data_IF_011636136202
#
_entry.id   IF_011636136202
#
_cell.length_a   1.000
_cell.length_b   1.000
_cell.length_c   1.000
_cell.angle_alpha   90.00
_cell.angle_beta   90.00
_cell.angle_gamma   90.00
#
_symmetry.space_group_name_H-M   'P 1'
#
loop_
_entity.id
_entity.type
_entity.pdbx_description
1 polymer ?
#
# COMPACT_ATOMS: atom_id res chain seq x y z
N UNK A 1 22.40 -15.77 -11.74
CA UNK A 1 22.18 -15.32 -10.58
C UNK A 1 20.85 -14.92 -10.51
N UNK A 2 19.95 -15.29 -9.70
CA UNK A 2 18.68 -14.61 -9.76
C UNK A 2 18.68 -13.70 -8.80
N UNK A 3 18.45 -12.84 -8.93
CA UNK A 3 18.68 -11.24 -7.67
C UNK A 3 17.90 -11.05 -6.84
N UNK A 4 18.14 -11.25 -6.09
CA UNK A 4 17.53 -11.70 -4.51
C UNK A 4 16.54 -10.27 -4.19
N UNK A 5 16.07 -9.71 -5.49
CA UNK A 5 15.43 -8.02 -4.47
C UNK A 5 13.97 -8.10 -4.77
N UNK A 6 13.71 -9.26 -6.15
CA UNK A 6 12.14 -9.64 -6.39
C UNK A 6 11.35 -10.59 -6.00
N UNK A 7 11.50 -11.03 -4.62
CA UNK A 7 10.63 -12.61 -3.72
C UNK A 7 9.51 -11.66 -3.67
N UNK A 8 8.47 -12.24 -3.74
CA UNK A 8 6.70 -11.83 -3.53
C UNK A 8 6.80 -12.26 -2.01
N UNK A 9 6.47 -11.21 -0.93
CA UNK A 9 6.17 -12.23 0.35
C UNK A 9 5.80 -13.09 0.34
N UNK A 10 5.91 -14.00 1.37
CA UNK A 10 4.74 -15.11 1.63
C UNK A 10 3.70 -14.86 2.43
N UNK A 11 2.60 -15.80 1.38
CA UNK A 11 1.18 -15.39 0.95
C UNK A 11 0.25 -14.07 1.14
N UNK A 12 1.30 -13.10 0.63
CA UNK A 12 0.69 -12.19 -0.33
C UNK A 12 -0.24 -12.22 -1.06
N UNK A 13 -0.62 -13.22 -2.00
CA UNK A 13 -1.55 -13.72 -2.89
C UNK A 13 -2.60 -14.36 -2.44
N UNK A 14 -2.90 -14.48 -0.84
CA UNK A 14 -3.88 -14.76 -0.22
C UNK A 14 -4.63 -13.83 1.03
N UNK A 15 -4.41 -12.14 0.26
CA UNK A 15 -4.97 -11.28 1.18
C UNK A 15 -5.67 -10.99 0.03
N UNK A 16 -6.85 -9.85 0.37
CA UNK A 16 -7.17 -9.40 -0.42
C UNK A 16 -6.72 -7.87 -0.90
N UNK A 17 -6.61 -6.93 -2.31
CA UNK A 17 -5.75 -6.01 -2.37
C UNK A 17 -6.61 -4.63 -1.49
N UNK A 18 -7.72 -4.81 -1.41
CA UNK A 18 -7.67 -3.12 -0.47
C UNK A 18 -9.04 -3.51 0.41
N UNK A 19 -9.38 -3.52 1.37
CA UNK A 19 -10.20 -3.92 2.29
C UNK A 19 -11.43 -2.69 2.43
N UNK A 20 -12.74 -2.80 3.21
CA UNK A 20 -13.54 -1.54 3.42
C UNK A 20 -12.98 -0.47 4.14
N UNK A 21 -13.68 0.38 4.56
CA UNK A 21 -13.17 0.98 5.66
C UNK A 21 -13.98 0.48 7.01
N UNK A 22 -12.89 0.90 7.75
CA UNK A 22 -13.68 0.24 9.47
C UNK A 22 -14.46 0.58 10.19
N UNK A 23 -15.81 0.24 10.41
CA UNK A 23 -16.81 0.86 10.68
C UNK A 23 -16.28 2.00 11.90
N UNK A 24 -16.66 3.02 12.42
CA UNK A 24 -16.86 3.85 12.87
C UNK A 24 -15.33 4.75 13.17
N UNK A 25 -14.49 4.56 12.38
CA UNK A 25 -13.19 4.86 12.00
C UNK A 25 -12.87 5.42 10.40
N UNK A 26 -11.30 6.07 10.56
CA UNK A 26 -11.29 6.64 8.83
C UNK A 26 -10.45 5.35 8.61
N UNK A 27 -10.04 4.65 8.68
CA UNK A 27 -8.79 3.39 8.55
C UNK A 27 -9.49 2.36 7.14
N UNK A 28 -8.69 2.45 6.40
CA UNK A 28 -8.80 1.18 5.34
C UNK A 28 -7.48 0.40 5.21
N UNK A 29 -7.64 -0.80 5.70
CA UNK A 29 -6.37 -1.75 5.17
C UNK A 29 -6.33 -2.12 3.88
N UNK A 30 -5.06 -2.79 3.42
CA UNK A 30 -5.11 -2.77 2.10
C UNK A 30 -3.33 -3.27 2.25
N UNK A 31 -2.86 -4.81 1.37
CA UNK A 31 -1.87 -5.20 1.24
C UNK A 31 -1.05 -4.32 0.72
N UNK A 32 0.53 -4.55 0.41
CA UNK A 32 1.12 -3.48 -0.02
C UNK A 32 1.72 -3.72 -1.36
N UNK A 33 0.94 -2.68 -2.12
CA UNK A 33 1.14 -2.70 -3.69
C UNK A 33 2.89 -3.18 -3.67
N UNK A 34 2.69 -3.86 -4.86
CA UNK A 34 4.48 -3.61 -5.16
C UNK A 34 4.37 -3.38 -6.81
N UNK A 35 6.07 -2.72 -7.04
CA UNK A 35 6.63 -1.73 -8.09
C UNK A 35 6.65 -3.47 -9.03
N UNK A 36 6.65 -2.88 -10.18
CA UNK A 36 6.73 -3.72 -11.88
C UNK A 36 7.80 -4.67 -11.47
N UNK A 37 8.89 -4.50 -11.21
CA UNK A 37 10.39 -5.42 -10.30
C UNK A 37 9.44 -6.80 -9.81
N UNK A 38 8.28 -7.16 -9.35
CA UNK A 38 7.39 -8.19 -8.93
C UNK A 38 6.92 -9.32 -9.68
N UNK A 39 6.50 -8.18 -10.76
CA UNK A 39 5.40 -8.96 -12.13
C UNK A 39 5.97 -9.78 -12.72
N UNK A 40 7.05 -10.72 -12.80
CA UNK A 40 7.47 -11.63 -13.05
C UNK A 40 7.32 -12.99 -12.40
N UNK A 41 7.07 -12.47 -11.11
CA UNK A 41 6.66 -13.62 -10.16
C UNK A 41 4.95 -13.72 -9.76
N UNK A 42 4.33 -13.30 -10.58
CA UNK A 42 3.22 -12.75 -9.68
C UNK A 42 2.20 -13.11 -11.29
N UNK A 43 0.90 -14.05 -11.10
CA UNK A 43 -0.27 -14.33 -12.17
C UNK A 43 -0.59 -12.57 -12.41
N UNK A 44 -0.89 -12.58 -13.71
CA UNK A 44 -1.18 -10.66 -14.41
C UNK A 44 -2.81 -10.18 -13.41
N UNK A 45 -3.55 -11.43 -13.01
CA UNK A 45 -4.69 -10.80 -12.20
C UNK A 45 -4.21 -10.40 -11.02
N UNK A 46 -3.00 -11.16 -10.28
CA UNK A 46 -2.69 -11.44 -9.16
C UNK A 46 -2.21 -9.61 -8.15
N UNK A 47 -1.72 -9.38 -9.62
CA UNK A 47 -1.00 -7.45 -9.58
C UNK A 47 -1.35 -6.83 -8.99
N UNK A 48 -0.60 -6.13 -7.83
CA UNK A 48 -1.44 -4.81 -7.43
C UNK A 48 -0.39 -3.93 -7.11
N UNK A 49 -0.41 -2.97 -8.23
CA UNK A 49 0.19 -1.56 -8.03
C UNK A 49 0.73 -0.90 -7.33
N UNK A 50 0.95 0.74 -6.99
CA UNK A 50 0.39 1.58 -6.08
C UNK A 50 -0.56 2.55 -7.29
N UNK A 51 -0.51 2.08 -8.27
CA UNK A 51 -1.79 2.81 -9.36
C UNK A 51 -3.06 2.15 -9.27
N UNK A 52 -3.02 0.68 -8.71
CA UNK A 52 -4.08 0.20 -8.16
C UNK A 52 -4.99 0.17 -7.43
N UNK A 53 -3.92 0.84 -6.53
CA UNK A 53 -4.53 1.57 -5.05
C UNK A 53 -5.15 2.53 -5.16
N UNK A 54 -4.39 3.24 -5.93
CA UNK A 54 -5.31 4.63 -6.02
C UNK A 54 -6.81 4.35 -6.61
N UNK A 55 -6.61 3.48 -7.97
CA UNK A 55 -7.67 3.32 -8.70
C UNK A 55 -9.12 2.81 -7.99
N UNK A 56 -9.06 1.62 -6.61
CA UNK A 56 -9.45 0.64 -6.36
C UNK A 56 -10.35 2.01 -5.09
N UNK A 57 -9.68 2.76 -4.43
CA UNK A 57 -9.59 3.55 -3.58
C UNK A 57 -10.54 4.70 -4.33
N UNK A 58 -10.75 4.94 -5.29
CA UNK A 58 -11.84 5.99 -6.24
C UNK A 58 -13.02 5.10 -6.22
N UNK A 59 -12.97 3.94 -6.96
CA UNK A 59 -13.92 2.97 -6.94
C UNK A 59 -14.68 2.59 -5.80
N UNK A 60 -14.48 2.42 -4.78
CA UNK A 60 -15.02 2.44 -3.35
C UNK A 60 -15.26 4.04 -2.90
N UNK A 61 -15.24 5.15 -3.45
CA UNK A 61 -15.27 6.46 -3.30
C UNK A 61 -14.83 7.46 -2.15
N UNK A 62 -13.86 6.51 -1.92
CA UNK A 62 -12.88 6.89 -0.40
C UNK A 62 -11.79 8.19 -1.35
N UNK A 63 -11.02 8.77 -0.54
CA UNK A 63 -10.25 9.86 -0.66
C UNK A 63 -9.41 9.38 0.11
N UNK A 64 -7.52 9.14 -0.89
CA UNK A 64 -6.29 8.93 -0.32
C UNK A 64 -5.96 9.98 0.26
N UNK A 65 -5.76 9.78 1.60
CA UNK A 65 -5.16 11.20 2.82
C UNK A 65 -3.85 10.61 3.21
N UNK A 66 -3.53 9.98 4.16
CA UNK A 66 -2.36 9.55 4.87
C UNK A 66 -2.03 8.16 4.63
N UNK A 67 -0.32 7.50 4.44
CA UNK A 67 -0.36 6.19 4.47
C UNK A 67 0.73 5.67 5.36
N UNK A 68 -0.21 5.42 6.70
CA UNK A 68 0.95 4.17 7.93
C UNK A 68 1.18 2.73 7.01
N UNK A 69 2.63 3.06 6.96
CA UNK A 69 3.63 2.00 6.44
C UNK A 69 4.07 1.26 7.30
N UNK A 70 3.82 0.03 7.93
CA UNK A 70 3.77 -0.90 8.59
C UNK A 70 5.31 -2.14 7.99
N UNK A 71 5.81 -2.04 6.78
CA UNK A 71 6.31 -3.22 5.91
C UNK A 71 7.65 -3.09 7.06
N UNK A 72 8.30 -2.21 7.96
CA UNK A 72 9.71 -2.08 8.07
C UNK A 72 10.58 -2.13 6.89
N UNK A 73 10.27 -2.09 6.02
CA UNK A 73 11.27 -1.96 4.43
C UNK A 73 10.40 -0.92 3.74
N UNK A 74 11.79 -0.86 2.87
CA UNK A 74 11.34 0.41 1.26
C UNK A 74 11.22 -0.59 0.21
N UNK A 75 11.65 -1.54 -0.18
CA UNK A 75 11.59 -2.74 -0.73
C UNK A 75 10.48 -2.92 -2.25
N UNK A 76 9.48 -2.39 -2.02
CA UNK A 76 8.30 -2.96 -2.26
C UNK A 76 8.00 -2.24 -2.98
N UNK A 77 7.80 -1.11 -3.21
CA UNK A 77 6.92 0.38 -3.93
C UNK A 77 7.53 1.22 -3.89
N UNK A 78 8.52 2.12 -3.84
CA UNK A 78 9.60 3.19 -3.96
C UNK A 78 9.63 3.38 -5.12
N UNK A 79 8.76 4.81 -5.25
CA UNK A 79 8.71 5.27 -6.59
C UNK A 79 10.43 5.26 -7.60
N UNK A 80 10.71 4.63 -8.24
CA UNK A 80 11.88 4.96 -9.57
C UNK A 80 11.00 5.61 -10.30
N UNK A 81 10.67 6.60 -10.71
CA UNK A 81 10.76 7.33 -11.34
C UNK A 81 9.16 7.71 -12.33
N UNK A 82 8.13 7.81 -11.17
CA UNK A 82 6.73 7.93 -11.39
C UNK A 82 6.47 9.07 -10.58
N UNK A 83 6.65 9.86 -11.36
CA UNK A 83 6.45 11.70 -10.46
C UNK A 83 5.08 11.51 -10.08
N UNK A 84 3.71 11.47 -11.00
CA UNK A 84 2.58 11.28 -10.58
C UNK A 84 2.00 10.47 -9.25
N UNK A 85 2.74 9.83 -8.78
CA UNK A 85 2.62 8.91 -7.62
C UNK A 85 3.70 9.30 -6.76
N UNK A 86 4.55 10.46 -6.67
CA UNK A 86 5.16 10.85 -5.97
C UNK A 86 4.66 11.92 -4.95
N UNK A 87 4.26 12.93 -5.35
CA UNK A 87 3.27 13.63 -4.97
C UNK A 87 2.05 13.62 -4.55
N UNK A 88 1.63 12.38 -4.52
CA UNK A 88 -0.18 10.90 -3.98
C UNK A 88 1.07 10.54 -2.90
N UNK A 89 2.16 10.14 -2.56
CA UNK A 89 3.13 9.69 -1.62
C UNK A 89 3.97 10.17 -0.53
N UNK A 90 4.07 11.56 -0.41
CA UNK A 90 4.43 12.16 0.22
C UNK A 90 3.88 12.28 1.60
N UNK A 91 3.10 11.66 1.84
CA UNK A 91 2.15 11.75 2.69
C UNK A 91 2.34 10.43 4.09
N UNK A 92 3.40 9.41 2.91
CA UNK A 92 3.59 7.96 4.05
C UNK A 92 5.03 8.58 5.07
N UNK A 93 4.05 7.41 6.14
CA UNK A 93 5.24 7.79 7.35
C UNK A 93 5.09 6.17 7.49
N UNK A 94 6.80 5.84 7.00
CA UNK A 94 7.45 4.75 7.37
C UNK A 94 7.73 4.36 8.56
N UNK A 95 7.46 3.39 9.03
CA UNK A 95 8.01 3.06 10.50
C UNK A 95 9.83 2.71 10.41
N UNK A 96 10.60 3.32 10.32
CA UNK A 96 12.28 3.11 10.22
C UNK A 96 12.19 2.62 11.56
N UNK A 97 13.42 1.60 11.44
CA UNK A 97 14.51 0.99 11.94
C UNK A 97 14.95 1.85 12.88
N UNK A 98 14.99 2.03 14.16
CA UNK A 98 15.96 2.37 15.21
C UNK A 98 16.22 1.48 16.22
N UNK A 99 16.05 0.38 15.95
CA UNK A 99 16.41 -1.09 16.45
C UNK A 99 16.81 -2.37 15.69
N UNK A 100 17.77 -2.54 15.22
CA UNK A 100 17.74 -3.88 14.88
C UNK A 100 17.78 -4.98 14.95
N UNK A 101 16.51 -5.32 14.57
CA UNK A 101 16.28 -6.85 14.74
C UNK A 101 15.09 -7.08 13.53
N UNK A 102 16.02 -7.72 12.66
CA UNK A 102 15.24 -8.39 11.36
C UNK A 102 13.88 -9.55 11.82
N UNK A 103 12.64 -9.08 11.27
CA UNK A 103 11.83 -9.26 11.20
C UNK A 103 10.66 -9.70 10.03
N UNK A 104 10.38 -11.22 9.53
CA UNK A 104 9.37 -11.23 8.43
C UNK A 104 8.31 -11.62 9.14
N UNK A 105 7.57 -9.95 9.43
CA UNK A 105 6.08 -9.70 9.61
C UNK A 105 5.40 -9.45 8.22
N UNK A 106 4.02 -10.27 8.03
CA UNK A 106 3.29 -9.98 7.03
C UNK A 106 2.89 -8.34 7.38
N UNK A 107 2.68 -7.48 5.48
CA UNK A 107 2.65 -6.17 5.97
C UNK A 107 1.13 -5.98 5.74
N UNK A 108 1.05 -5.05 6.34
CA UNK A 108 -0.24 -4.14 6.17
C UNK A 108 -0.05 -2.47 6.44
N UNK A 109 0.42 -2.13 5.00
CA UNK A 109 0.20 -0.95 5.32
C UNK A 109 -1.73 -0.28 6.09
N UNK A 110 -1.47 0.58 6.80
CA UNK A 110 -2.70 1.34 7.42
C UNK A 110 -3.01 2.27 6.74
N UNK A 111 -4.15 2.52 5.64
CA UNK A 111 -4.35 4.11 4.94
C UNK A 111 -5.06 5.04 6.37
N UNK A 112 -5.05 6.19 6.45
CA UNK A 112 -5.39 7.29 7.69
C UNK A 112 -6.21 8.38 6.55
N UNK A 113 -7.84 9.03 6.13
CA UNK A 113 -7.94 9.85 5.50
C UNK A 113 -8.49 11.31 6.04
N UNK A 114 -7.68 12.05 5.99
CA UNK A 114 -7.99 13.31 6.69
C UNK A 114 -9.64 13.87 5.74
N UNK A 115 -10.10 14.63 7.04
CA UNK A 115 -11.74 15.12 6.61
C UNK A 115 -11.71 15.92 5.60
N UNK A 116 -12.36 15.85 4.35
CA UNK A 116 -13.47 16.73 3.61
C UNK A 116 -14.82 16.82 3.95
N UNK A 117 -14.90 17.12 5.03
CA UNK A 117 -16.02 17.17 5.84
C UNK A 117 -17.50 18.12 4.76
N UNK A 118 -18.02 17.75 3.77
CA UNK A 118 -19.26 18.07 3.32
C UNK A 118 -20.16 16.85 2.48
N UNK A 119 -21.13 16.70 2.75
CA UNK A 119 -22.44 17.37 1.78
C UNK A 119 -23.34 16.82 3.02
N UNK A 120 -24.48 17.42 2.97
CA UNK A 120 -25.78 17.40 4.13
C UNK A 120 -26.24 16.12 4.15
N UNK A 121 -26.22 16.62 5.68
CA UNK A 121 -27.81 16.35 5.70
C UNK A 121 -28.77 16.69 5.49
N UNK A 122 -30.24 16.32 4.79
CA UNK A 122 -30.91 16.45 4.12
C UNK A 122 -31.81 17.41 4.90
#
# INVERSE_FOLDING_TARGET
MAGKGCRVPERWTDYIPLGRRMPGTRFIAFKVPLKMSFNRNLHPDERFSPRDLIKKIKEQKEELGLIIDLTYTTRYYRPEGDEVLQDRWDGVFILDQNTGLGSSTPIVPILFVPASTSSGVP
#
